data_IF_919420031487
#
_entry.id   IF_919420031487
#
_cell.length_a   1.000
_cell.length_b   1.000
_cell.length_c   1.000
_cell.angle_alpha   90.00
_cell.angle_beta   90.00
_cell.angle_gamma   90.00
#
_symmetry.space_group_name_H-M   'P 1'
#
loop_
_entity.id
_entity.type
_entity.pdbx_description
1 polymer ?
#
# COMPACT_ATOMS: atom_id res chain seq x y z
N UNK A 1 30.68 -16.30 -6.15
CA UNK A 1 29.51 -15.73 -6.03
C UNK A 1 28.89 -16.49 -4.92
N UNK A 2 28.18 -16.12 -3.43
CA UNK A 2 27.54 -16.84 -2.81
C UNK A 2 26.17 -16.09 -3.13
N UNK A 3 24.98 -17.63 -2.66
CA UNK A 3 23.96 -17.18 -2.75
C UNK A 3 23.34 -15.44 -2.20
N UNK A 4 23.95 -15.62 -0.69
CA UNK A 4 23.41 -14.13 0.28
C UNK A 4 23.36 -13.28 -0.33
N UNK A 5 24.29 -12.72 -1.70
CA UNK A 5 24.65 -12.11 -2.43
C UNK A 5 23.92 -11.26 -3.33
N UNK A 6 23.40 -12.88 -3.76
CA UNK A 6 22.24 -12.50 -4.66
C UNK A 6 20.70 -11.93 -4.11
N UNK A 7 20.54 -12.99 -2.91
CA UNK A 7 19.65 -12.92 -2.16
C UNK A 7 19.63 -11.32 -1.56
N UNK A 8 20.47 -10.56 -0.92
CA UNK A 8 20.51 -9.48 -0.53
C UNK A 8 19.79 -8.88 -2.01
N UNK A 9 20.78 -8.94 -3.01
CA UNK A 9 20.60 -8.30 -3.73
C UNK A 9 18.72 -7.75 -4.65
N UNK A 10 18.33 -9.22 -4.34
CA UNK A 10 17.21 -9.52 -4.57
C UNK A 10 16.38 -8.67 -3.83
N UNK A 11 16.65 -9.17 -2.47
CA UNK A 11 15.35 -8.58 -1.38
C UNK A 11 15.01 -6.76 -1.61
N UNK A 12 17.06 -6.56 -1.69
CA UNK A 12 17.04 -4.72 -1.92
C UNK A 12 15.67 -4.22 -3.36
N UNK A 13 16.05 -4.97 -4.08
CA UNK A 13 15.20 -5.01 -5.44
C UNK A 13 13.40 -4.75 -5.15
N UNK A 14 13.80 -6.34 -4.45
CA UNK A 14 11.99 -6.46 -4.06
C UNK A 14 11.28 -5.29 -3.36
N UNK A 15 12.35 -4.57 -2.42
CA UNK A 15 11.53 -3.64 -1.53
C UNK A 15 11.24 -2.47 -2.15
N UNK A 16 12.33 -2.31 -3.56
CA UNK A 16 11.66 -0.87 -4.16
C UNK A 16 10.77 -1.58 -5.08
N UNK A 17 10.67 -2.39 -5.76
CA UNK A 17 9.65 -2.66 -6.34
C UNK A 17 7.84 -2.28 -6.18
N UNK A 18 7.85 -2.75 -4.45
CA UNK A 18 6.97 -2.83 -3.83
C UNK A 18 6.81 -1.83 -3.20
N UNK A 19 7.33 -0.84 -3.37
CA UNK A 19 7.40 0.52 -2.80
C UNK A 19 6.13 1.22 -3.28
N UNK A 20 5.56 1.72 -4.27
CA UNK A 20 5.00 2.02 -4.79
C UNK A 20 3.60 1.63 -4.99
N UNK A 21 3.62 0.10 -4.49
CA UNK A 21 2.26 -0.48 -4.67
C UNK A 21 1.62 -0.81 -3.42
N UNK A 22 2.41 -0.48 -2.77
CA UNK A 22 2.13 -0.32 -1.26
C UNK A 22 1.12 0.93 -0.85
N UNK A 23 1.34 2.28 -1.62
CA UNK A 23 0.25 3.01 -1.59
C UNK A 23 -0.71 2.85 -2.01
N UNK A 24 -0.80 2.18 -3.18
CA UNK A 24 -2.28 1.95 -3.83
C UNK A 24 -2.73 0.64 -3.08
N UNK A 25 -2.17 -0.39 -2.28
CA UNK A 25 -2.90 -1.57 -1.46
C UNK A 25 -3.56 -0.72 -0.55
N UNK A 26 -2.94 0.33 0.53
CA UNK A 26 -3.62 0.86 1.66
C UNK A 26 -4.30 1.39 1.16
N UNK A 27 -4.21 2.22 0.19
CA UNK A 27 -5.64 2.97 -0.21
C UNK A 27 -6.78 2.56 -0.64
N UNK A 28 -6.63 0.98 -1.10
CA UNK A 28 -7.42 -0.01 -1.62
C UNK A 28 -8.40 -0.53 -0.25
N UNK A 29 -7.34 -1.08 0.53
CA UNK A 29 -7.74 -0.94 1.79
C UNK A 29 -8.71 -0.28 2.55
N UNK A 30 -8.44 1.07 2.67
CA UNK A 30 -9.18 1.95 3.18
C UNK A 30 -10.50 2.23 2.75
N UNK A 31 -10.70 1.57 1.59
CA UNK A 31 -12.20 1.78 0.88
C UNK A 31 -13.15 1.41 2.27
N UNK A 32 -12.52 0.82 2.64
CA UNK A 32 -13.59 0.34 4.35
C UNK A 32 -12.70 1.12 5.04
N UNK A 33 -13.44 1.01 5.99
CA UNK A 33 -12.84 1.97 7.71
C UNK A 33 -11.37 0.73 8.72
N UNK A 34 -10.35 1.13 8.57
CA UNK A 34 -9.73 0.44 9.66
C UNK A 34 -8.85 1.59 10.58
N UNK A 35 -8.52 0.51 11.81
CA UNK A 35 -7.31 1.86 12.15
C UNK A 35 -6.13 1.19 12.23
N UNK A 36 -5.09 1.23 12.78
CA UNK A 36 -3.52 0.66 12.21
C UNK A 36 -3.55 -0.78 12.48
N UNK A 37 -3.85 -1.25 13.29
CA UNK A 37 -3.93 -2.70 13.41
C UNK A 37 -4.41 -3.49 12.44
N UNK A 38 -5.87 -3.54 12.36
CA UNK A 38 -6.52 -4.27 11.70
C UNK A 38 -6.60 -4.37 10.13
N UNK A 39 -5.55 -2.56 9.75
CA UNK A 39 -5.56 -2.36 8.59
C UNK A 39 -4.45 -3.39 7.96
N UNK A 40 -3.52 -3.24 9.15
CA UNK A 40 -2.40 -4.33 8.63
C UNK A 40 -2.42 -5.53 8.94
N UNK A 41 -3.51 -6.06 9.62
CA UNK A 41 -3.86 -7.45 9.77
C UNK A 41 -4.06 -7.96 8.46
N UNK A 42 -4.93 -7.08 7.53
CA UNK A 42 -5.49 -7.78 6.60
C UNK A 42 -4.28 -7.26 5.43
N UNK A 43 -3.74 -6.54 5.04
CA UNK A 43 -2.60 -6.26 4.46
C UNK A 43 -1.71 -7.52 4.20
N UNK A 44 -1.78 -7.80 5.80
CA UNK A 44 -1.08 -9.46 5.64
C UNK A 44 -1.52 -10.15 5.55
N UNK A 45 -3.04 -10.55 5.81
CA UNK A 45 -3.54 -11.85 5.17
C UNK A 45 -3.60 -11.60 3.71
N UNK A 46 -3.28 -10.48 2.78
CA UNK A 46 -2.96 -10.73 1.28
C UNK A 46 -1.85 -10.86 1.13
N UNK A 47 -0.93 -11.44 1.50
CA UNK A 47 0.84 -11.18 1.34
C UNK A 47 1.34 -9.61 1.29
N UNK A 48 0.94 -8.85 1.87
CA UNK A 48 1.37 -7.57 2.00
C UNK A 48 1.99 -7.56 3.38
N UNK A 49 3.19 -7.49 3.60
CA UNK A 49 3.60 -7.54 5.41
C UNK A 49 4.05 -5.66 5.17
N UNK A 50 3.45 -4.81 6.22
CA UNK A 50 4.43 -3.37 6.69
C UNK A 50 4.50 -3.24 7.89
N UNK A 51 5.55 -2.74 8.19
CA UNK A 51 5.82 -2.34 9.64
C UNK A 51 5.12 -1.39 10.45
N UNK A 52 4.85 -1.25 11.57
CA UNK A 52 4.29 0.35 12.31
C UNK A 52 4.85 1.19 11.75
N UNK A 53 6.55 1.17 11.83
CA UNK A 53 7.13 2.21 11.03
C UNK A 53 7.26 2.80 9.87
N UNK A 54 6.78 2.43 8.91
CA UNK A 54 6.45 2.19 7.36
C UNK A 54 4.82 2.67 7.69
N UNK A 55 4.14 2.16 7.90
CA UNK A 55 2.55 2.59 7.66
C UNK A 55 1.90 3.68 8.05
N UNK A 56 3.00 3.96 9.58
CA UNK A 56 2.36 5.15 10.03
C UNK A 56 2.27 6.87 9.86
N UNK A 57 3.75 6.57 8.76
CA UNK A 57 4.40 7.76 8.45
C UNK A 57 3.66 8.06 7.22
N UNK A 58 3.22 7.00 6.25
CA UNK A 58 2.44 6.71 5.57
C UNK A 58 0.81 6.90 4.94
N UNK A 59 0.17 6.80 6.02
CA UNK A 59 -0.88 7.48 6.69
C UNK A 59 -1.12 8.67 6.61
N UNK A 60 -0.43 9.33 7.93
CA UNK A 60 -0.10 10.64 8.34
C UNK A 60 0.14 11.51 6.46
N UNK A 61 0.94 11.15 5.53
CA UNK A 61 1.09 11.38 4.66
C UNK A 61 -0.05 11.61 3.62
N UNK A 62 -0.50 10.82 3.17
CA UNK A 62 -1.72 10.33 2.77
C UNK A 62 -3.16 11.04 2.96
N UNK A 63 -3.40 11.10 4.44
CA UNK A 63 -3.93 12.21 5.00
C UNK A 63 -3.96 13.65 5.19
N UNK A 64 -2.78 13.92 4.91
CA UNK A 64 -2.23 15.46 4.94
C UNK A 64 -2.32 15.65 3.12
N UNK A 65 -2.35 14.87 2.55
CA UNK A 65 -2.12 15.05 0.88
C UNK A 65 -3.85 15.44 0.32
N UNK A 66 -4.56 14.90 1.77
CA UNK A 66 -6.47 15.01 0.86
C UNK A 66 -6.93 13.53 0.78
N UNK A 67 -5.78 12.50 1.06
CA UNK A 67 -6.70 11.27 -0.01
C UNK A 67 -7.18 10.66 1.45
N UNK A 68 -7.14 10.57 2.71
CA UNK A 68 -7.54 9.94 3.84
C UNK A 68 -8.01 11.33 4.64
N UNK A 69 -9.13 10.45 5.16
CA UNK A 69 -10.12 11.29 6.30
C UNK A 69 -9.28 10.15 7.67
N UNK A 70 -9.44 10.69 9.13
CA UNK A 70 -9.19 9.88 10.02
C UNK A 70 -10.32 10.74 11.00
N UNK A 71 -10.59 9.98 12.31
CA UNK A 71 -11.05 10.38 13.28
C UNK A 71 -10.59 9.34 14.40
N UNK A 72 -10.18 10.23 15.69
CA UNK A 72 -10.20 9.48 17.18
C UNK A 72 -11.53 8.93 17.49
N UNK A 73 -11.57 7.51 18.22
CA UNK A 73 -12.59 6.98 18.93
C UNK A 73 -12.00 6.10 19.76
N UNK A 74 -13.13 6.05 21.01
CA UNK A 74 -12.97 4.95 22.53
C UNK A 74 -13.22 4.08 21.68
N UNK A 75 -12.65 2.99 22.33
CA UNK A 75 -13.20 1.45 21.91
C UNK A 75 -12.31 0.62 22.92
N UNK A 76 -13.29 0.00 23.92
CA UNK A 76 -12.36 -1.02 24.59
C UNK A 76 -11.41 0.28 25.49
N UNK A 77 -11.85 1.23 26.14
CA UNK A 77 -10.91 2.11 27.13
C UNK A 77 -9.64 2.34 26.44
N UNK A 78 -10.05 2.16 24.77
CA UNK A 78 -8.43 2.59 24.48
C UNK A 78 -8.90 3.61 22.81
N UNK A 79 -7.64 4.55 22.94
CA UNK A 79 -8.07 5.61 21.54
C UNK A 79 -7.57 5.07 20.99
N UNK A 80 -8.86 5.14 19.70
CA UNK A 80 -7.67 4.43 18.50
C UNK A 80 -8.17 5.50 17.14
N UNK A 81 -7.33 5.26 16.22
CA UNK A 81 -7.86 6.54 15.04
C UNK A 81 -7.65 5.83 14.05
N UNK A 82 -9.15 6.05 13.25
CA UNK A 82 -9.46 5.23 11.93
C UNK A 82 -9.47 6.32 11.02
N UNK A 83 -8.96 5.12 9.71
CA UNK A 83 -8.86 6.05 8.60
C UNK A 83 -9.84 5.70 7.62
N UNK A 84 -9.88 5.97 6.87
CA UNK A 84 -10.72 5.94 5.70
C UNK A 84 -10.49 7.06 4.18
N UNK A 85 -10.94 6.34 3.36
CA UNK A 85 -10.59 7.08 1.85
C UNK A 85 -11.39 8.86 1.92
N UNK A 86 -10.93 9.64 1.51
CA UNK A 86 -11.32 10.58 1.19
C UNK A 86 -12.26 10.44 -0.10
N UNK A 87 -13.64 11.54 -0.31
CA UNK A 87 -13.49 11.80 -2.30
C UNK A 87 -12.19 11.62 -3.11
N UNK A 88 -11.58 12.48 -2.58
CA UNK A 88 -10.38 12.79 -3.57
C UNK A 88 -9.51 11.52 -3.45
N UNK A 89 -9.57 10.81 -2.38
CA UNK A 89 -8.52 9.44 -2.05
C UNK A 89 -9.38 8.40 -3.23
N UNK A 90 -10.43 8.65 -3.45
CA UNK A 90 -11.58 7.48 -4.35
C UNK A 90 -11.11 7.63 -5.60
N UNK A 91 -10.80 9.01 -5.73
CA UNK A 91 -10.69 9.36 -7.05
C UNK A 91 -9.19 9.50 -7.73
N UNK A 92 -7.99 9.34 -6.89
CA UNK A 92 -7.28 8.91 -6.89
C UNK A 92 -6.59 7.55 -7.19
N UNK A 93 -7.33 6.78 -6.52
CA UNK A 93 -7.20 5.43 -6.18
C UNK A 93 -7.70 4.57 -7.75
N UNK A 94 -8.94 5.35 -8.18
CA UNK A 94 -9.17 5.13 -9.59
C UNK A 94 -8.23 4.99 -10.80
N UNK A 95 -7.58 6.31 -10.50
CA UNK A 95 -6.65 6.42 -11.55
C UNK A 95 -5.28 5.68 -11.10
N UNK A 96 -4.93 5.21 -10.12
CA UNK A 96 -3.43 4.84 -10.23
C UNK A 96 -4.24 3.58 -10.63
N UNK A 97 -5.35 2.61 -9.89
CA UNK A 97 -5.27 1.06 -10.33
C UNK A 97 -5.84 1.09 -12.17
N UNK A 98 -6.06 2.15 -12.68
CA UNK A 98 -6.17 2.16 -14.45
C UNK A 98 -4.30 2.48 -14.94
N UNK A 99 -3.34 3.22 -14.16
CA UNK A 99 -2.18 3.15 -14.40
C UNK A 99 -1.18 1.82 -14.24
N UNK A 100 -1.57 1.27 -13.29
CA UNK A 100 -1.55 -0.31 -12.51
C UNK A 100 -1.43 -1.07 -13.78
N UNK A 101 -2.53 -1.07 -14.38
CA UNK A 101 -3.22 -1.94 -15.27
C UNK A 101 -2.57 -1.58 -16.64
N UNK A 102 -2.36 -0.18 -16.75
CA UNK A 102 -1.72 -0.01 -17.83
C UNK A 102 0.23 -0.45 -18.29
N UNK A 103 0.89 -0.23 -17.17
CA UNK A 103 2.34 -0.39 -16.01
C UNK A 103 2.21 -2.09 -16.98
N UNK A 104 1.54 -3.00 -15.98
CA UNK A 104 1.19 -4.33 -16.02
C UNK A 104 1.16 -5.02 -17.93
N UNK A 105 0.02 -4.25 -18.42
CA UNK A 105 0.51 -4.20 -19.96
C UNK A 105 1.08 -3.99 -20.94
N UNK A 106 1.94 -2.60 -20.59
CA UNK A 106 3.21 -3.19 -20.82
C UNK A 106 4.60 -3.75 -20.83
N UNK A 107 4.51 -3.69 -19.72
CA UNK A 107 5.37 -5.46 -19.17
C UNK A 107 5.02 -6.45 -19.50
N UNK A 108 3.80 -7.03 -19.66
CA UNK A 108 3.79 -8.31 -20.42
C UNK A 108 4.40 -7.97 -21.89
N UNK A 109 3.97 -6.77 -22.51
CA UNK A 109 4.98 -6.75 -24.22
C UNK A 109 6.15 -6.81 -23.92
N UNK A 110 7.01 -5.73 -23.23
CA UNK A 110 8.17 -6.60 -22.68
C UNK A 110 8.80 -7.38 -22.53
N UNK A 111 8.24 -8.24 -21.98
CA UNK A 111 9.03 -9.50 -21.37
C UNK A 111 8.61 -10.95 -22.36
N UNK A 112 7.43 -10.72 -23.34
CA UNK A 112 6.78 -11.83 -24.18
C UNK A 112 7.80 -11.81 -25.18
N UNK A 113 8.02 -13.07 -25.41
CA UNK A 113 9.22 -13.03 -26.65
C UNK A 113 8.75 -12.86 -27.61
N UNK A 114 9.46 -11.71 -28.93
CA UNK A 114 9.35 -11.34 -30.00
C UNK A 114 9.38 -13.17 -30.94
N UNK A 115 7.81 -13.10 -31.59
CA UNK A 115 7.90 -13.76 -32.81
C UNK A 115 7.88 -13.68 -33.95
#
# INVERSE_FOLDING_TARGET
>A
MSADLNSDLFNNLRLELRRGLLIVAVLAQLRREHYGYTLRKDLAALGIEIDEGTLYPLLRRLETQGLLESEWREENNRRKRFYKLSRAGRAILKQLLAELEQINSSLTRIIQPNE
#
